data_IF_617557702618
#
_entry.id   IF_617557702618
#
_cell.length_a   1.000
_cell.length_b   1.000
_cell.length_c   1.000
_cell.angle_alpha   90.00
_cell.angle_beta   90.00
_cell.angle_gamma   90.00
#
_symmetry.space_group_name_H-M   'P 1'
#
loop_
_entity.id
_entity.type
_entity.pdbx_description
1 polymer ?
#
# COMPACT_ATOMS: atom_id res chain seq x y z
N UNK A 1 36.97 28.12 50.55
CA UNK A 1 37.07 27.61 49.23
C UNK A 1 36.56 26.61 48.56
N UNK A 2 35.69 26.55 47.80
CA UNK A 2 34.60 25.23 47.66
C UNK A 2 35.13 24.04 46.83
N UNK A 3 35.39 22.71 47.15
CA UNK A 3 35.70 21.58 46.72
C UNK A 3 34.39 21.24 45.19
N UNK A 4 34.60 22.05 44.09
CA UNK A 4 34.10 21.84 42.93
C UNK A 4 34.58 20.71 42.82
N UNK A 5 33.96 19.08 42.11
CA UNK A 5 34.71 17.81 42.17
C UNK A 5 35.23 17.95 40.46
N UNK A 6 36.49 18.08 40.42
CA UNK A 6 37.23 18.08 39.46
C UNK A 6 37.17 17.21 38.36
N UNK A 7 37.00 15.78 38.89
CA UNK A 7 36.81 14.62 38.20
C UNK A 7 35.89 13.98 37.65
N UNK A 8 34.37 15.06 38.16
CA UNK A 8 32.75 14.57 37.68
C UNK A 8 33.02 14.91 36.20
N UNK A 9 33.15 16.29 35.74
CA UNK A 9 32.94 15.85 34.10
C UNK A 9 33.79 14.93 33.45
N UNK A 10 35.06 14.10 33.73
CA UNK A 10 35.27 13.46 33.48
C UNK A 10 34.82 11.99 33.12
N UNK A 11 34.30 11.64 34.65
CA UNK A 11 33.44 10.52 34.73
C UNK A 11 32.13 10.39 33.97
N UNK A 12 30.66 11.62 33.99
CA UNK A 12 30.45 11.56 33.08
C UNK A 12 30.46 11.58 31.78
N UNK A 13 31.78 12.06 31.34
CA UNK A 13 31.79 11.97 30.12
C UNK A 13 32.31 10.59 29.45
N UNK A 14 33.01 9.83 30.03
CA UNK A 14 33.53 8.19 29.88
C UNK A 14 32.45 7.19 29.68
N UNK A 15 31.35 8.17 31.04
CA UNK A 15 30.11 6.99 30.95
C UNK A 15 29.05 7.16 29.56
N UNK A 16 28.81 8.48 29.19
CA UNK A 16 28.58 9.09 28.03
C UNK A 16 29.21 8.51 26.68
N UNK A 17 30.18 8.10 26.59
CA UNK A 17 31.28 7.63 25.61
C UNK A 17 30.47 6.04 25.47
N UNK A 18 31.00 5.54 26.57
CA UNK A 18 30.53 3.99 26.68
C UNK A 18 28.99 4.02 26.25
N UNK A 19 27.85 4.58 26.43
CA UNK A 19 26.67 4.67 26.45
C UNK A 19 26.38 4.97 25.06
N UNK A 20 27.33 5.71 24.23
CA UNK A 20 27.44 6.25 23.06
C UNK A 20 27.63 4.82 21.67
N UNK A 21 28.37 3.76 22.36
CA UNK A 21 29.13 3.02 21.76
C UNK A 21 28.07 1.50 21.95
N UNK A 22 27.52 1.28 23.17
CA UNK A 22 26.35 0.45 23.54
C UNK A 22 25.42 0.86 22.36
N UNK A 23 24.62 2.01 22.33
CA UNK A 23 23.68 3.01 21.08
C UNK A 23 23.92 2.26 19.89
N UNK A 24 25.54 2.37 19.31
CA UNK A 24 25.88 2.24 18.31
C UNK A 24 25.85 1.20 17.84
N UNK A 25 26.11 -0.14 18.70
CA UNK A 25 25.73 -1.68 18.38
C UNK A 25 24.61 -1.34 18.20
N UNK A 26 23.55 -0.68 18.57
CA UNK A 26 21.71 -1.52 18.48
C UNK A 26 21.44 -0.27 17.02
N UNK A 27 22.30 0.09 16.28
CA UNK A 27 22.06 0.87 15.21
C UNK A 27 21.78 2.55 14.92
N UNK A 28 21.75 2.74 16.64
CA UNK A 28 21.86 4.50 17.05
C UNK A 28 22.99 5.49 17.05
N UNK A 29 23.13 5.98 15.71
CA UNK A 29 24.04 7.03 16.08
C UNK A 29 23.95 8.46 16.79
N UNK A 30 25.04 8.66 17.57
CA UNK A 30 25.12 9.52 18.49
C UNK A 30 26.24 10.24 18.18
N UNK A 31 25.60 11.77 18.12
CA UNK A 31 26.58 12.96 16.92
C UNK A 31 27.22 13.64 18.35
N UNK A 32 26.09 13.56 19.60
CA UNK A 32 26.49 14.79 20.53
C UNK A 32 25.88 13.75 22.14
N UNK A 33 27.15 13.75 22.44
CA UNK A 33 26.62 12.86 24.02
C UNK A 33 25.93 13.23 25.13
N UNK A 34 25.45 14.39 24.48
CA UNK A 34 24.71 15.01 25.82
C UNK A 34 23.05 14.30 25.16
N UNK A 35 22.85 14.35 23.90
CA UNK A 35 21.48 14.03 23.71
C UNK A 35 21.56 12.90 24.18
N UNK A 36 22.28 11.58 24.69
CA UNK A 36 21.86 10.31 25.68
C UNK A 36 20.92 10.66 26.89
N UNK A 37 21.52 12.08 27.48
CA UNK A 37 20.82 12.72 28.88
C UNK A 37 19.45 13.04 28.28
N UNK A 38 19.60 13.82 27.41
CA UNK A 38 18.06 14.29 26.82
C UNK A 38 16.77 13.23 26.60
N UNK A 39 17.65 12.10 25.84
CA UNK A 39 16.94 11.34 25.09
C UNK A 39 15.81 9.95 26.71
N UNK A 40 17.26 10.27 27.48
CA UNK A 40 16.72 9.16 28.88
C UNK A 40 15.77 10.46 29.97
N UNK A 41 15.23 11.70 29.55
CA UNK A 41 14.70 12.41 29.97
C UNK A 41 13.64 12.96 29.49
N UNK A 42 13.37 12.00 28.31
CA UNK A 42 11.99 12.72 27.24
C UNK A 42 10.81 12.16 27.85
N UNK A 43 9.81 12.78 27.91
CA UNK A 43 8.06 12.32 28.07
C UNK A 43 7.73 12.45 26.61
N UNK A 44 7.81 13.09 25.86
CA UNK A 44 7.17 13.51 24.91
C UNK A 44 8.18 12.98 23.35
N UNK A 45 7.51 12.04 22.61
CA UNK A 45 8.82 11.77 21.61
C UNK A 45 7.35 12.03 20.08
N UNK A 46 7.72 13.26 19.46
CA UNK A 46 7.56 13.61 18.07
C UNK A 46 8.15 12.75 17.24
N UNK A 47 7.39 12.11 16.03
CA UNK A 47 8.37 11.14 15.33
C UNK A 47 7.26 11.51 13.92
N UNK A 48 8.53 11.86 13.02
CA UNK A 48 7.32 11.72 11.93
C UNK A 48 6.82 10.64 11.14
N UNK A 49 5.79 10.46 10.45
CA UNK A 49 4.73 9.55 9.87
C UNK A 49 5.96 9.07 8.61
N UNK A 50 6.24 9.70 8.03
CA UNK A 50 6.69 9.10 6.17
C UNK A 50 8.61 8.47 6.81
N UNK A 51 8.85 7.41 6.28
CA UNK A 51 10.04 6.93 6.58
C UNK A 51 10.61 7.08 7.30
N UNK A 52 9.62 7.11 9.03
CA UNK A 52 9.96 6.66 10.56
C UNK A 52 9.24 5.64 10.92
N UNK A 53 7.61 6.04 10.89
CA UNK A 53 6.59 5.23 11.58
C UNK A 53 6.51 4.12 10.12
N UNK A 54 6.52 4.89 8.50
CA UNK A 54 6.43 4.27 7.40
C UNK A 54 7.19 3.74 7.08
N UNK A 55 7.42 2.40 5.95
CA UNK A 55 8.43 2.11 5.33
C UNK A 55 8.35 2.62 4.03
N UNK A 56 7.52 3.56 3.70
CA UNK A 56 7.40 4.32 2.16
C UNK A 56 7.32 3.19 1.54
N UNK A 57 6.55 2.42 1.57
CA UNK A 57 6.59 1.49 0.78
C UNK A 57 4.42 0.85 1.46
N UNK A 58 4.20 0.99 -0.63
CA UNK A 58 2.62 0.42 -0.41
C UNK A 58 2.55 -1.05 -0.13
N UNK A 59 1.42 -1.58 0.33
CA UNK A 59 1.46 -3.12 0.47
C UNK A 59 -0.15 -3.05 0.53
N UNK A 60 -0.83 -4.09 -0.33
CA UNK A 60 -2.04 -4.44 -0.60
C UNK A 60 -2.19 -5.31 0.93
N UNK A 61 -3.47 -5.01 1.34
CA UNK A 61 -3.87 -5.83 2.85
C UNK A 61 -4.76 -6.18 2.19
N UNK A 62 -6.57 -5.87 1.75
CA UNK A 62 -7.41 -6.71 1.69
C UNK A 62 -7.99 -6.48 -0.14
N UNK A 63 -8.54 -7.00 -0.20
CA UNK A 63 -9.24 -7.45 -1.66
C UNK A 63 -10.75 -8.00 -1.30
N UNK A 64 -11.66 -6.95 -1.35
CA UNK A 64 -12.96 -7.09 -0.57
C UNK A 64 -13.55 -7.32 -2.00
N UNK A 65 -15.09 -8.18 -1.70
CA UNK A 65 -16.46 -7.96 -2.46
C UNK A 65 -17.06 -6.97 -1.76
N UNK A 66 -18.29 -7.03 -1.53
CA UNK A 66 -19.65 -6.17 -1.71
C UNK A 66 -20.18 -6.37 -0.49
N UNK A 67 -19.64 -7.26 0.26
CA UNK A 67 -19.77 -7.47 1.63
C UNK A 67 -18.80 -7.37 2.76
N UNK A 68 -17.72 -6.80 2.11
CA UNK A 68 -16.35 -6.73 2.90
C UNK A 68 -15.84 -8.05 3.30
N UNK A 69 -15.95 -9.25 2.30
CA UNK A 69 -15.40 -10.49 2.42
C UNK A 69 -14.43 -10.20 1.57
N UNK A 70 -13.18 -11.47 1.45
CA UNK A 70 -11.83 -11.20 0.94
C UNK A 70 -12.44 -11.98 -0.02
N UNK A 71 -12.29 -11.56 -1.42
CA UNK A 71 -12.32 -12.10 -2.86
C UNK A 71 -11.19 -12.24 -3.67
N UNK A 72 -11.02 -13.28 -4.06
CA UNK A 72 -9.85 -13.67 -5.09
C UNK A 72 -9.99 -13.01 -6.65
N UNK A 73 -11.01 -13.24 -7.10
CA UNK A 73 -11.84 -12.31 -7.97
C UNK A 73 -11.50 -10.71 -8.67
N UNK A 74 -11.41 -10.16 -6.95
CA UNK A 74 -10.92 -8.63 -7.44
C UNK A 74 -9.62 -8.56 -7.02
N UNK A 75 -9.00 -9.45 -6.59
CA UNK A 75 -7.63 -9.98 -6.55
C UNK A 75 -7.03 -10.07 -7.79
N UNK A 76 -7.32 -10.86 -8.88
CA UNK A 76 -6.88 -11.10 -10.17
C UNK A 76 -7.93 -10.63 -11.04
N UNK A 77 -8.89 -9.56 -10.91
CA UNK A 77 -8.99 -8.65 -11.50
C UNK A 77 -8.46 -7.57 -11.58
N UNK A 78 -7.60 -7.05 -10.52
CA UNK A 78 -6.75 -5.45 -9.83
C UNK A 78 -4.80 -6.28 -10.23
N UNK A 79 -4.92 -7.13 -10.45
CA UNK A 79 -3.58 -7.62 -11.10
C UNK A 79 -3.59 -8.16 -11.95
N UNK A 80 -4.28 -8.17 -13.30
CA UNK A 80 -4.52 -8.09 -14.60
C UNK A 80 -4.52 -6.25 -14.38
N UNK A 81 -4.98 -6.11 -14.19
CA UNK A 81 -5.05 -4.64 -14.16
C UNK A 81 -3.91 -3.66 -14.40
N UNK A 82 -3.08 -4.12 -12.88
CA UNK A 82 -2.04 -3.49 -12.66
C UNK A 82 -1.13 -4.14 -13.87
N UNK A 83 -0.92 -5.50 -14.11
CA UNK A 83 0.26 -6.42 -14.41
C UNK A 83 0.62 -5.43 -15.96
N UNK A 84 -0.69 -5.79 -16.40
CA UNK A 84 -1.20 -5.23 -18.66
C UNK A 84 -1.08 -3.68 -18.30
N UNK A 85 -0.94 -2.67 -17.47
CA UNK A 85 -0.93 -1.17 -17.51
C UNK A 85 0.54 -1.02 -18.51
N UNK A 86 0.26 0.14 -19.41
CA UNK A 86 1.60 0.70 -20.04
C UNK A 86 2.07 2.04 -19.37
N UNK A 87 3.53 2.69 -19.27
CA UNK A 87 4.11 3.46 -19.10
C UNK A 87 4.73 2.94 -16.96
N UNK A 88 4.71 3.85 -16.50
CA UNK A 88 5.55 3.75 -15.37
C UNK A 88 4.26 3.21 -14.17
N UNK A 89 4.39 2.21 -13.89
CA UNK A 89 3.21 1.50 -12.48
C UNK A 89 4.05 2.32 -11.39
N UNK A 90 2.16 2.74 -10.83
CA UNK A 90 2.35 3.59 -9.51
C UNK A 90 2.98 2.08 -8.52
N UNK A 91 3.31 2.83 -7.17
CA UNK A 91 3.31 2.54 -5.76
C UNK A 91 2.12 1.27 -5.46
N UNK A 92 1.20 1.35 -6.34
CA UNK A 92 0.12 0.67 -5.75
C UNK A 92 -0.25 -0.50 -6.64
N UNK A 93 -0.13 0.02 -7.80
CA UNK A 93 0.09 -1.24 -8.76
C UNK A 93 1.09 -2.27 -8.77
N UNK A 94 2.74 -1.40 -8.21
CA UNK A 94 3.49 -2.45 -7.55
C UNK A 94 3.09 -3.16 -6.75
N UNK A 95 2.42 -2.82 -5.50
CA UNK A 95 2.14 -3.44 -4.35
C UNK A 95 1.05 -4.38 -4.71
N UNK A 96 -0.12 -4.11 -5.92
CA UNK A 96 -1.14 -5.41 -6.27
C UNK A 96 -0.50 -6.12 -6.85
N UNK A 97 0.52 -6.40 -7.58
CA UNK A 97 1.39 -7.35 -8.55
C UNK A 97 2.31 -7.95 -7.77
N UNK A 98 2.88 -7.44 -6.96
CA UNK A 98 3.81 -8.19 -5.72
C UNK A 98 3.05 -9.21 -4.59
N UNK A 99 1.91 -8.45 -4.03
CA UNK A 99 0.97 -9.55 -3.20
C UNK A 99 0.48 -10.66 -4.04
N UNK A 100 -0.15 -10.40 -5.73
CA UNK A 100 -0.42 -11.39 -6.34
C UNK A 100 0.50 -12.71 -6.63
N UNK A 101 1.95 -12.38 -6.59
CA UNK A 101 2.84 -13.50 -7.14
C UNK A 101 2.69 -14.37 -5.59
N UNK A 102 2.55 -15.89 -6.46
CA UNK A 102 1.96 -16.46 -5.41
C UNK A 102 0.81 -16.46 -4.80
N UNK A 103 -0.30 -16.14 -5.38
CA UNK A 103 -1.44 -16.35 -4.37
C UNK A 103 -2.40 -17.86 -5.77
N UNK A 104 -3.18 -17.87 -5.35
CA UNK A 104 -4.08 -19.22 -6.30
C UNK A 104 -4.54 -18.34 -7.33
N UNK A 105 -4.81 -19.13 -8.34
CA UNK A 105 -5.10 -18.56 -9.64
C UNK A 105 -4.53 -17.45 -10.33
N UNK A 106 -3.44 -16.90 -9.87
CA UNK A 106 -2.50 -15.58 -10.23
C UNK A 106 -1.45 -16.45 -11.48
N UNK A 107 -1.15 -17.27 -11.64
CA UNK A 107 -0.33 -17.76 -12.70
C UNK A 107 -0.89 -17.70 -13.67
N UNK A 108 -2.37 -18.45 -13.68
CA UNK A 108 -2.84 -18.92 -15.01
C UNK A 108 -3.39 -17.21 -15.61
N UNK A 109 -3.56 -16.02 -15.24
CA UNK A 109 -3.66 -14.94 -14.96
C UNK A 109 -2.49 -14.38 -16.59
N UNK A 110 -1.18 -15.16 -16.16
CA UNK A 110 -0.44 -14.50 -17.47
C UNK A 110 -0.39 -15.10 -19.04
N UNK A 111 -1.66 -16.16 -18.87
CA UNK A 111 -2.17 -16.68 -20.04
C UNK A 111 -3.17 -15.17 -21.00
N UNK A 112 -3.22 -14.28 -19.74
CA UNK A 112 -4.12 -13.13 -21.06
C UNK A 112 -2.58 -12.15 -21.41
N UNK A 113 -3.41 -11.40 -23.17
CA UNK A 113 -2.47 -10.48 -23.61
C UNK A 113 -3.48 -9.63 -23.41
N UNK A 114 -2.84 -8.32 -23.45
CA UNK A 114 -3.37 -7.22 -23.26
C UNK A 114 -3.26 -6.72 -24.91
N UNK A 115 -4.86 -6.06 -25.57
CA UNK A 115 -5.18 -5.88 -26.94
C UNK A 115 -5.22 -4.38 -26.66
N UNK A 116 -5.97 -3.61 -25.94
CA UNK A 116 -5.92 -2.18 -25.71
C UNK A 116 -5.52 -1.17 -24.60
N UNK A 117 -5.59 -0.60 -24.08
CA UNK A 117 -5.38 0.47 -23.06
C UNK A 117 -5.77 2.01 -22.80
N UNK A 118 -6.55 2.33 -22.25
CA UNK A 118 -7.44 3.74 -21.75
C UNK A 118 -6.60 4.11 -20.56
N UNK A 119 -5.71 5.14 -20.88
CA UNK A 119 -4.86 5.53 -19.76
C UNK A 119 -5.05 6.31 -18.79
N UNK A 120 -4.45 6.47 -17.63
CA UNK A 120 -5.00 7.21 -16.34
C UNK A 120 -5.19 8.61 -16.98
N UNK A 121 -6.50 8.76 -16.56
CA UNK A 121 -7.27 10.51 -17.16
C UNK A 121 -7.85 10.77 -15.96
N UNK A 122 -6.91 12.20 -16.06
CA UNK A 122 -7.79 13.05 -14.97
C UNK A 122 -8.32 13.70 -14.73
N UNK A 123 -9.50 13.49 -15.54
CA UNK A 123 -11.30 14.06 -15.72
C UNK A 123 -11.71 12.88 -15.50
N UNK A 124 -11.34 11.00 -15.84
CA UNK A 124 -12.24 10.46 -15.23
C UNK A 124 -11.75 10.03 -14.12
N UNK A 125 -10.81 10.22 -13.54
CA UNK A 125 -9.97 9.34 -12.73
C UNK A 125 -10.03 8.01 -12.51
N UNK A 126 -9.97 7.38 -13.49
CA UNK A 126 -9.64 5.73 -13.59
C UNK A 126 -8.76 5.38 -15.53
N UNK A 127 -8.35 4.18 -14.86
CA UNK A 127 -7.72 3.57 -16.01
C UNK A 127 -8.17 1.90 -16.32
N UNK A 128 -8.45 1.98 -17.31
CA UNK A 128 -9.04 0.98 -18.51
C UNK A 128 -8.12 -0.29 -19.38
N UNK A 129 -8.13 -1.27 -19.01
CA UNK A 129 -7.03 -2.39 -20.23
C UNK A 129 -8.45 -3.25 -20.44
N UNK A 130 -7.92 -3.51 -21.58
CA UNK A 130 -8.92 -4.92 -22.89
C UNK A 130 -7.77 -5.77 -22.36
N UNK A 131 -8.18 -6.79 -22.08
CA UNK A 131 -7.33 -8.21 -21.99
C UNK A 131 -7.89 -9.00 -22.89
N UNK A 132 -7.33 -9.85 -23.01
CA UNK A 132 -7.75 -11.50 -23.92
C UNK A 132 -7.19 -12.62 -23.56
N UNK A 133 -8.09 -13.22 -23.27
CA UNK A 133 -7.90 -14.95 -23.13
C UNK A 133 -6.94 -15.89 -24.25
N UNK A 134 -7.09 -17.27 -24.48
CA UNK A 134 -6.49 -18.17 -25.08
C UNK A 134 -8.06 -18.45 -26.00
N UNK A 135 -8.85 -18.39 -25.67
CA UNK A 135 -10.24 -18.28 -26.46
C UNK A 135 -10.48 -17.41 -27.53
N UNK A 136 -9.88 -16.12 -27.40
CA UNK A 136 -10.03 -14.93 -27.91
C UNK A 136 -11.30 -13.95 -27.22
N UNK A 137 -11.97 -14.84 -26.43
CA UNK A 137 -12.91 -13.79 -25.16
C UNK A 137 -12.05 -12.79 -24.57
N UNK A 138 -12.49 -11.33 -24.84
CA UNK A 138 -12.20 -9.87 -24.57
C UNK A 138 -12.96 -9.62 -23.11
N UNK A 139 -12.33 -9.20 -21.92
CA UNK A 139 -12.81 -8.34 -21.14
C UNK A 139 -11.63 -7.51 -20.91
N UNK A 140 -12.30 -6.22 -20.30
CA UNK A 140 -12.23 -4.67 -20.28
C UNK A 140 -12.31 -4.89 -18.95
N UNK A 141 -11.37 -4.11 -18.27
CA UNK A 141 -11.10 -3.70 -16.51
C UNK A 141 -10.75 -2.34 -16.53
N UNK A 142 -11.62 -1.85 -15.30
CA UNK A 142 -11.56 -0.28 -14.86
C UNK A 142 -10.63 -0.61 -13.66
N UNK A 143 -9.70 0.47 -13.10
CA UNK A 143 -9.76 0.59 -12.15
C UNK A 143 -9.64 1.98 -11.47
N UNK A 144 -10.09 2.67 -10.17
CA UNK A 144 -10.41 4.02 -10.09
C UNK A 144 -10.34 3.84 -8.51
N UNK A 145 -10.66 5.43 -8.19
CA UNK A 145 -11.32 5.86 -6.99
C UNK A 145 -12.66 5.39 -6.82
N UNK A 146 -12.93 4.86 -5.63
CA UNK A 146 -14.35 4.00 -5.60
C UNK A 146 -15.50 4.54 -6.06
N UNK A 147 -15.67 5.83 -5.18
CA UNK A 147 -17.05 7.06 -5.44
C UNK A 147 -16.76 6.85 -7.34
N UNK A 148 -15.57 6.94 -8.30
CA UNK A 148 -15.84 7.16 -9.64
C UNK A 148 -16.03 6.14 -10.18
N UNK A 149 -15.91 4.45 -9.73
CA UNK A 149 -16.01 3.29 -10.30
C UNK A 149 -17.39 2.89 -9.81
N UNK A 150 -18.24 3.65 -8.84
CA UNK A 150 -19.90 3.62 -8.56
C UNK A 150 -20.48 4.46 -9.25
N UNK A 151 -20.18 5.50 -9.43
CA UNK A 151 -20.49 6.75 -10.82
C UNK A 151 -20.90 6.51 -11.87
N UNK A 152 -20.03 5.04 -12.76
CA UNK A 152 -20.68 4.57 -13.53
C UNK A 152 -20.97 3.16 -14.03
N UNK A 153 -20.97 2.51 -12.75
CA UNK A 153 -21.82 1.04 -12.32
C UNK A 153 -23.14 0.72 -12.38
N UNK A 154 -23.58 0.59 -13.54
CA UNK A 154 -24.99 -0.16 -13.27
C UNK A 154 -25.20 -1.78 -12.46
N UNK A 155 -24.08 -2.00 -12.43
CA UNK A 155 -24.19 -3.26 -11.85
C UNK A 155 -23.47 -3.93 -10.78
N UNK A 156 -23.54 -5.05 -9.99
CA UNK A 156 -22.69 -5.33 -9.02
C UNK A 156 -22.92 -6.52 -8.64
N UNK A 157 -21.54 -7.40 -8.87
CA UNK A 157 -21.11 -8.57 -8.29
C UNK A 157 -21.45 -9.46 -6.92
N UNK A 158 -22.63 -9.97 -6.44
CA UNK A 158 -22.61 -10.83 -4.95
C UNK A 158 -22.42 -12.06 -5.35
N UNK A 159 -21.65 -12.76 -5.13
CA UNK A 159 -20.95 -13.64 -5.10
C UNK A 159 -20.64 -14.25 -6.68
N UNK A 160 -21.92 -15.13 -7.39
CA UNK A 160 -22.15 -15.73 -8.19
C UNK A 160 -23.18 -15.04 -9.58
N UNK A 161 -23.65 -14.32 -8.75
CA UNK A 161 -24.54 -13.18 -9.25
C UNK A 161 -24.53 -11.89 -9.69
N UNK A 162 -25.49 -11.44 -10.97
CA UNK A 162 -24.93 -9.66 -10.88
C UNK A 162 -26.47 -9.29 -10.44
N UNK A 163 -26.84 -7.85 -10.06
CA UNK A 163 -27.38 -7.59 -9.56
C UNK A 163 -27.70 -5.96 -10.12
N UNK A 164 -28.56 -5.18 -10.25
CA UNK A 164 -29.05 -4.00 -10.27
C UNK A 164 -28.20 -3.02 -9.15
N UNK A 165 -27.55 -1.83 -9.58
CA UNK A 165 -27.03 -1.24 -8.70
C UNK A 165 -28.20 -0.06 -8.36
N UNK A 166 -29.11 -0.41 -7.86
CA UNK A 166 -30.15 0.85 -7.11
C UNK A 166 -29.90 1.50 -6.32
N UNK A 167 -29.92 2.73 -6.49
CA UNK A 167 -29.39 4.12 -5.79
C UNK A 167 -29.93 4.23 -4.38
N UNK A 168 -30.78 3.19 -3.63
CA UNK A 168 -31.03 3.35 -2.32
C UNK A 168 -30.54 2.42 -1.69
N UNK A 169 -30.01 1.40 -1.80
CA UNK A 169 -29.31 0.53 -1.15
C UNK A 169 -27.50 1.26 -0.70
N UNK A 170 -26.90 1.34 0.86
CA UNK A 170 -26.05 2.00 2.01
C UNK A 170 -24.86 0.40 1.00
N UNK A 171 -24.27 0.67 0.03
CA UNK A 171 -23.77 0.25 -0.45
C UNK A 171 -22.23 0.30 0.46
N UNK A 172 -21.62 -0.72 1.56
CA UNK A 172 -20.91 -1.08 2.57
C UNK A 172 -19.58 -1.61 1.49
N UNK A 173 -19.43 -0.69 1.05
CA UNK A 173 -17.99 -0.49 -0.30
C UNK A 173 -17.12 -1.94 -0.31
N UNK A 174 -17.29 -2.74 -1.42
CA UNK A 174 -15.61 -2.16 -2.50
C UNK A 174 -15.55 -3.65 -3.67
N UNK A 175 -15.80 -3.26 -4.64
CA UNK A 175 -15.15 -4.52 -5.40
C UNK A 175 -15.92 -4.39 -6.97
N UNK A 176 -15.69 -3.02 -7.73
CA UNK A 176 -16.19 -2.98 -8.81
C UNK A 176 -15.44 -3.42 -10.01
N UNK A 177 -16.04 -4.09 -10.44
CA UNK A 177 -15.57 -5.24 -12.06
C UNK A 177 -16.64 -6.17 -12.48
N UNK A 178 -17.99 -5.68 -13.23
CA UNK A 178 -18.61 -6.11 -14.28
C UNK A 178 -18.44 -5.67 -15.04
N UNK A 179 -17.88 -6.30 -16.27
CA UNK A 179 -18.11 -5.66 -17.44
C UNK A 179 -19.46 -5.14 -17.97
N UNK A 180 -19.49 -4.09 -18.33
CA UNK A 180 -19.87 -3.40 -19.46
C UNK A 180 -19.71 -4.33 -20.85
#
# INVERSE_FOLDING_TARGET
>A
MGLTPEMLPMIVSSNLAKGAIAMARRKVVVKRLNAIQNFGAMDVLCTDKTGTLTQDRIILEHHLDVNGSKDNHVLHLAWLNSFHQSGMKNLMDQAVIRFGQGQPGVEALGRYSKVDELPFDFIRRRLSIVVQDEQQRQLLICKGAVEEMLEIATHVRVGQEVLVLDGGSPCRFAGFGVPV
#
